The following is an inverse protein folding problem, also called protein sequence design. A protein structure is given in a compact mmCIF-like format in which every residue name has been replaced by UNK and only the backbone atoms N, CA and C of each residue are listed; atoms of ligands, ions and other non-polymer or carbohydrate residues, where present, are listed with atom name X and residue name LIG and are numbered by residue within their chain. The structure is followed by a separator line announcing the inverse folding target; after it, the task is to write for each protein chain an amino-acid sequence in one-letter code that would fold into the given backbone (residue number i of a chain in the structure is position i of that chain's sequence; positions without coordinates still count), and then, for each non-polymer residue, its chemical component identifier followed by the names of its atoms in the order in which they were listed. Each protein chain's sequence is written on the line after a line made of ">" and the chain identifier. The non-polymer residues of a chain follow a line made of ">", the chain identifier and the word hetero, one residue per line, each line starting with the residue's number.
data_IF_030579377725
#
_entry.id   IF_030579377725
#
_cell.length_a   1.000
_cell.length_b   1.000
_cell.length_c   1.000
_cell.angle_alpha   90.00
_cell.angle_beta   90.00
_cell.angle_gamma   90.00
#
_symmetry.space_group_name_H-M   'P 1'
#
loop_
_entity.id
_entity.type
_entity.pdbx_description
1 polymer ?
#
# COMPACT_ATOMS: atom_id res chain seq x y z
N UNK A 1 -67.78 -12.25 -22.99
CA UNK A 1 -67.38 -10.75 -23.22
C UNK A 1 -66.85 -10.15 -22.28
N UNK A 2 -66.08 -10.15 -21.41
CA UNK A 2 -64.89 -9.24 -20.85
C UNK A 2 -64.10 -8.28 -21.12
N UNK A 3 -64.62 -6.89 -20.92
CA UNK A 3 -63.53 -6.23 -21.30
C UNK A 3 -62.44 -5.53 -20.08
N UNK A 4 -61.14 -5.66 -20.50
CA UNK A 4 -60.37 -4.81 -19.45
C UNK A 4 -60.35 -3.58 -19.50
N UNK A 5 -59.63 -3.27 -18.10
CA UNK A 5 -59.43 -1.94 -18.49
C UNK A 5 -57.63 -1.33 -17.47
N UNK A 6 -57.04 -1.31 -17.78
CA UNK A 6 -55.55 -1.01 -17.16
C UNK A 6 -55.01 0.57 -16.90
N UNK A 7 -54.35 0.23 -15.84
CA UNK A 7 -53.37 1.49 -15.82
C UNK A 7 -53.91 3.04 -15.37
N UNK A 8 -52.95 3.75 -14.43
CA UNK A 8 -52.62 4.93 -14.30
C UNK A 8 -51.65 5.06 -12.55
N UNK A 9 -50.63 4.55 -12.43
CA UNK A 9 -49.92 5.05 -11.59
C UNK A 9 -49.00 5.61 -11.49
N UNK A 10 -49.34 7.03 -11.07
CA UNK A 10 -48.40 8.34 -11.18
C UNK A 10 -47.25 8.39 -10.04
N UNK A 11 -45.85 8.42 -10.40
CA UNK A 11 -44.41 7.89 -10.24
C UNK A 11 -44.36 9.46 -9.50
N UNK A 12 -44.15 10.07 -8.58
CA UNK A 12 -43.58 11.25 -7.99
C UNK A 12 -42.21 11.30 -7.67
N UNK A 13 -41.26 11.41 -8.69
CA UNK A 13 -39.64 11.86 -8.23
C UNK A 13 -39.77 13.45 -7.53
N UNK A 14 -39.24 13.23 -6.20
CA UNK A 14 -38.41 14.43 -5.68
C UNK A 14 -37.36 14.56 -5.76
N UNK A 15 -37.06 15.63 -6.81
CA UNK A 15 -35.68 16.00 -6.73
C UNK A 15 -35.41 16.80 -5.37
N UNK A 16 -34.49 16.22 -4.19
CA UNK A 16 -33.64 17.69 -3.78
C UNK A 16 -32.03 18.12 -3.83
N UNK A 17 -32.31 18.88 -4.10
CA UNK A 17 -31.27 19.74 -4.45
C UNK A 17 -30.49 20.16 -2.68
N UNK A 18 -29.61 19.52 -2.75
CA UNK A 18 -28.63 19.95 -1.38
C UNK A 18 -27.59 20.93 -1.74
N UNK A 19 -27.87 22.04 -1.26
CA UNK A 19 -26.82 23.20 -1.60
C UNK A 19 -25.71 22.91 -0.84
N UNK A 20 -24.37 22.75 -1.35
CA UNK A 20 -23.20 22.62 -0.09
C UNK A 20 -22.51 24.20 -0.47
N UNK A 21 -22.68 24.73 0.72
CA UNK A 21 -21.86 25.66 1.37
C UNK A 21 -20.37 25.58 1.87
N UNK A 22 -19.28 25.76 0.90
CA UNK A 22 -17.78 25.47 1.34
C UNK A 22 -17.72 26.62 2.65
N UNK A 23 -16.74 25.95 2.81
CA UNK A 23 -15.85 26.73 4.07
C UNK A 23 -14.34 26.36 3.88
N UNK A 24 -13.43 26.64 3.08
CA UNK A 24 -12.56 26.24 2.77
C UNK A 24 -11.59 27.09 4.23
N UNK A 25 -10.66 25.63 4.46
CA UNK A 25 -9.10 25.93 5.40
C UNK A 25 -8.31 25.41 4.77
N UNK A 26 -7.42 26.31 4.28
CA UNK A 26 -5.93 25.50 4.15
C UNK A 26 -5.04 25.69 5.17
N UNK A 27 -4.84 24.50 5.72
CA UNK A 27 -3.46 24.62 6.65
C UNK A 27 -2.05 24.19 5.94
N UNK A 28 -1.62 25.29 5.70
CA UNK A 28 -0.02 25.25 5.47
C UNK A 28 0.53 24.76 6.57
N UNK A 29 1.46 23.77 6.75
CA UNK A 29 2.09 22.80 8.26
C UNK A 29 3.38 24.08 7.72
N UNK A 30 4.01 24.41 8.16
CA UNK A 30 5.54 25.45 7.93
C UNK A 30 6.53 24.07 8.74
N UNK A 31 7.40 23.06 7.82
CA UNK A 31 8.08 22.31 8.77
C UNK A 31 9.45 23.55 9.48
N UNK A 32 9.19 23.31 10.30
CA UNK A 32 10.69 23.53 11.57
C UNK A 32 11.15 22.59 12.28
N UNK A 33 12.66 22.99 11.57
CA UNK A 33 13.58 22.29 11.74
C UNK A 33 14.12 22.30 12.55
N UNK A 34 14.12 21.88 14.33
CA UNK A 34 14.93 21.50 15.21
C UNK A 34 16.41 20.73 14.91
N UNK A 35 17.63 21.33 14.27
CA UNK A 35 18.52 20.88 14.37
C UNK A 35 18.90 21.15 16.00
N UNK A 36 19.49 20.15 16.47
CA UNK A 36 19.77 20.27 18.02
C UNK A 36 21.25 20.24 17.63
N UNK A 37 22.28 21.25 17.43
CA UNK A 37 23.57 21.61 17.34
C UNK A 37 24.44 22.09 18.99
N UNK A 38 24.71 21.29 19.75
CA UNK A 38 25.45 21.60 20.29
C UNK A 38 27.20 20.78 20.61
N UNK A 39 27.94 21.44 20.32
CA UNK A 39 29.29 21.95 21.22
C UNK A 39 30.32 22.66 20.82
N UNK A 40 30.69 23.45 21.61
CA UNK A 40 32.18 23.90 21.40
C UNK A 40 32.31 25.63 21.32
N UNK A 41 32.31 26.21 22.76
CA UNK A 41 33.19 27.33 23.03
C UNK A 41 33.00 27.83 24.25
N UNK A 42 33.41 28.13 25.21
CA UNK A 42 34.91 28.55 25.50
C UNK A 42 35.35 27.54 26.58
N UNK A 43 36.92 28.05 27.29
CA UNK A 43 37.94 28.96 27.47
C UNK A 43 39.30 27.99 28.13
N UNK A 44 40.14 28.73 27.80
CA UNK A 44 41.27 28.34 28.00
C UNK A 44 41.80 28.21 29.53
N UNK A 45 42.88 26.93 29.81
CA UNK A 45 43.90 28.00 30.43
C UNK A 45 45.37 27.29 30.54
N UNK A 46 46.33 27.09 30.42
CA UNK A 46 47.77 26.75 30.40
C UNK A 46 48.80 26.70 31.24
N UNK A 47 49.45 25.70 31.38
CA UNK A 47 50.62 25.58 32.04
C UNK A 47 51.21 24.13 31.80
N UNK A 48 52.41 24.35 31.16
CA UNK A 48 53.75 23.54 31.26
C UNK A 48 53.75 22.58 32.11
N UNK A 49 54.86 21.51 31.50
CA UNK A 49 55.77 20.29 31.99
C UNK A 49 56.38 19.10 31.35
N UNK A 50 56.81 18.70 30.93
CA UNK A 50 58.55 18.68 30.92
C UNK A 50 58.56 17.25 30.35
N UNK A 51 59.62 17.52 29.75
CA UNK A 51 60.72 16.10 28.97
C UNK A 51 60.90 15.05 30.05
N UNK A 52 60.79 13.98 28.88
CA UNK A 52 62.13 12.90 29.02
C UNK A 52 61.42 11.58 28.30
N UNK A 53 62.01 11.81 26.64
CA UNK A 53 63.35 11.13 26.65
C UNK A 53 63.52 9.50 26.64
N UNK A 54 64.14 8.93 25.73
CA UNK A 54 64.58 7.75 25.31
C UNK A 54 63.70 6.34 25.28
N UNK A 55 63.94 5.43 24.08
CA UNK A 55 65.13 4.75 23.30
C UNK A 55 64.24 4.06 22.57
N UNK A 56 64.71 4.02 20.94
CA UNK A 56 65.52 3.37 20.48
C UNK A 56 65.30 1.39 19.87
N UNK A 57 64.53 1.56 19.31
CA UNK A 57 65.13 0.15 18.41
C UNK A 57 64.69 -0.02 17.24
N UNK A 58 65.11 0.20 15.95
CA UNK A 58 65.29 -0.55 14.36
C UNK A 58 65.02 -1.86 14.42
N UNK A 59 63.67 -2.17 13.58
CA UNK A 59 64.57 -2.91 12.20
C UNK A 59 63.28 -3.02 10.79
N UNK A 60 64.46 -2.68 9.55
CA UNK A 60 63.87 -2.42 8.57
C UNK A 60 64.42 -3.77 8.07
N UNK A 61 63.33 -4.32 6.90
CA UNK A 61 63.58 -5.24 5.54
C UNK A 61 62.43 -5.46 4.70
N UNK A 62 61.73 -4.28 3.89
CA UNK A 62 61.68 -4.83 2.56
C UNK A 62 61.40 -6.40 2.04
N UNK A 63 60.17 -7.27 1.46
CA UNK A 63 59.90 -7.50 0.28
C UNK A 63 58.07 -7.78 -0.06
N UNK A 64 57.56 -7.23 -1.08
CA UNK A 64 56.98 -7.95 -1.85
C UNK A 64 55.45 -8.76 -1.82
N UNK A 65 54.44 -8.22 -2.45
CA UNK A 65 53.29 -8.66 -2.92
C UNK A 65 53.09 -9.69 -3.38
N UNK A 66 51.81 -10.53 -2.33
CA UNK A 66 50.63 -10.99 -3.53
C UNK A 66 49.48 -11.22 -2.81
N UNK A 67 48.20 -11.25 -3.71
CA UNK A 67 46.91 -11.42 -2.93
C UNK A 67 47.01 -12.93 -2.17
N UNK A 68 45.86 -12.87 -1.57
CA UNK A 68 44.95 -13.61 -1.13
C UNK A 68 43.68 -13.24 -0.32
N UNK A 69 42.90 -13.73 -0.90
CA UNK A 69 41.37 -13.33 0.01
C UNK A 69 41.13 -14.47 0.83
N UNK A 70 41.00 -13.35 2.40
CA UNK A 70 40.35 -14.53 3.56
C UNK A 70 39.02 -14.11 3.43
N UNK A 71 38.27 -14.74 3.50
CA UNK A 71 36.50 -14.51 3.93
C UNK A 71 36.50 -14.25 5.28
N UNK A 72 36.10 -13.49 6.37
CA UNK A 72 36.24 -13.54 7.93
C UNK A 72 35.07 -13.52 8.08
N UNK A 73 34.34 -14.68 8.75
CA UNK A 73 33.20 -14.94 9.69
C UNK A 73 32.10 -14.59 9.21
N UNK A 74 31.00 -15.83 8.95
CA UNK A 74 29.72 -16.50 10.51
C UNK A 74 29.05 -15.01 10.62
N UNK A 75 27.85 -15.03 11.11
CA UNK A 75 27.04 -15.83 11.89
C UNK A 75 25.86 -16.62 11.34
N UNK A 76 25.64 -16.98 10.87
CA UNK A 76 23.64 -17.74 11.26
C UNK A 76 23.39 -17.95 12.59
N UNK A 77 22.70 -16.51 13.08
CA UNK A 77 22.66 -16.65 14.35
C UNK A 77 20.69 -17.29 14.05
N UNK A 78 19.97 -17.89 13.91
CA UNK A 78 18.14 -18.40 13.99
C UNK A 78 18.52 -18.52 15.36
N UNK A 79 18.08 -17.23 15.92
CA UNK A 79 17.90 -17.32 17.10
C UNK A 79 16.36 -17.69 17.47
N UNK A 80 16.36 -19.04 17.58
CA UNK A 80 14.67 -19.45 18.85
C UNK A 80 14.10 -18.65 19.29
N UNK A 81 12.73 -18.72 19.05
CA UNK A 81 11.83 -18.47 20.35
C UNK A 81 12.09 -16.94 21.89
N UNK A 82 11.71 -15.97 21.08
CA UNK A 82 11.09 -15.11 22.18
C UNK A 82 9.69 -14.64 22.33
N UNK A 83 9.26 -15.19 23.11
CA UNK A 83 7.83 -15.59 24.01
C UNK A 83 7.12 -14.01 23.84
N UNK A 84 5.80 -13.51 23.70
CA UNK A 84 4.85 -12.56 23.52
C UNK A 84 5.11 -11.41 22.58
N UNK A 85 5.72 -11.53 21.56
CA UNK A 85 5.16 -10.59 20.77
C UNK A 85 3.65 -10.52 20.21
N UNK A 86 2.61 -9.83 20.53
CA UNK A 86 1.35 -10.50 19.92
C UNK A 86 1.18 -11.19 18.40
N UNK A 87 1.07 -11.69 18.11
CA UNK A 87 1.20 -12.92 16.52
C UNK A 87 -0.34 -11.68 15.89
N UNK A 88 0.01 -11.56 14.93
CA UNK A 88 -0.83 -10.76 13.93
C UNK A 88 -1.96 -11.32 13.54
N UNK A 89 -1.80 -12.83 13.79
CA UNK A 89 -3.26 -13.78 13.67
C UNK A 89 -4.09 -13.64 14.90
N UNK A 90 -3.55 -13.13 16.27
CA UNK A 90 -4.20 -13.20 17.37
C UNK A 90 -4.89 -11.96 17.27
N UNK A 91 -4.84 -10.79 16.69
CA UNK A 91 -5.53 -9.65 16.40
C UNK A 91 -7.00 -9.76 16.06
N UNK A 92 -8.20 -8.76 16.14
CA UNK A 92 -8.99 -8.91 15.69
C UNK A 92 -9.45 -8.89 14.14
N UNK A 93 -9.96 -9.14 13.10
CA UNK A 93 -10.00 -9.26 12.03
C UNK A 93 -9.87 -8.05 11.63
N UNK A 94 -10.74 -7.06 12.39
CA UNK A 94 -10.95 -5.53 11.72
C UNK A 94 -9.43 -4.90 12.11
N UNK A 95 -8.69 -5.02 12.86
CA UNK A 95 -7.44 -4.67 13.04
C UNK A 95 -6.27 -5.11 12.45
N UNK A 96 -6.40 -6.49 11.89
CA UNK A 96 -5.77 -7.38 10.79
C UNK A 96 -5.77 -6.01 9.36
N UNK A 97 -7.09 -5.78 9.35
CA UNK A 97 -7.69 -5.65 7.65
C UNK A 97 -7.07 -4.13 7.76
N UNK A 98 -7.25 -2.97 9.19
CA UNK A 98 -6.96 -1.86 9.50
C UNK A 98 -5.72 -1.86 9.43
N UNK A 99 -4.41 -2.31 9.57
CA UNK A 99 -3.08 -2.53 9.39
C UNK A 99 -2.74 -2.38 8.22
N UNK A 100 -3.07 -3.53 6.94
CA UNK A 100 -3.17 -3.57 5.93
C UNK A 100 -3.70 -1.87 5.45
N UNK A 101 -4.95 -1.88 5.47
CA UNK A 101 -5.01 -0.18 4.63
C UNK A 101 -3.80 0.59 4.95
N UNK A 102 -3.75 1.09 6.25
CA UNK A 102 -3.18 1.79 7.01
C UNK A 102 -1.00 1.26 6.26
N UNK A 103 -1.40 0.36 5.90
CA UNK A 103 -0.04 0.18 5.15
C UNK A 103 -0.08 0.48 3.73
N UNK A 104 -0.79 0.45 3.16
CA UNK A 104 -1.31 0.61 1.86
C UNK A 104 -1.15 2.02 1.72
N UNK A 105 -1.82 3.49 2.60
CA UNK A 105 -1.75 4.03 2.37
C UNK A 105 -0.63 5.07 3.27
N UNK A 106 0.71 4.15 3.63
CA UNK A 106 1.74 4.24 4.29
C UNK A 106 1.89 5.04 5.68
N UNK A 107 1.14 4.92 6.43
CA UNK A 107 0.60 5.51 7.47
C UNK A 107 -0.11 6.46 7.78
N UNK A 108 -1.09 7.17 6.29
CA UNK A 108 -1.67 7.98 6.15
C UNK A 108 -3.15 7.36 5.59
N UNK A 109 -3.84 6.67 6.19
CA UNK A 109 -5.19 6.37 5.24
C UNK A 109 -5.79 7.78 5.82
N UNK A 110 -7.54 7.20 4.91
CA UNK A 110 -8.35 7.97 4.81
C UNK A 110 -9.31 8.12 6.15
N UNK A 111 -9.15 8.81 7.26
CA UNK A 111 -10.24 8.68 8.52
C UNK A 111 -11.58 9.78 8.20
N UNK A 112 -12.31 8.80 9.32
CA UNK A 112 -13.76 8.82 9.32
C UNK A 112 -14.55 8.43 7.98
N UNK A 113 -13.87 7.69 7.28
CA UNK A 113 -14.63 7.29 6.33
C UNK A 113 -15.13 5.77 6.38
N UNK A 114 -16.03 4.89 5.90
CA UNK A 114 -16.12 3.32 5.76
C UNK A 114 -15.05 2.81 4.76
N UNK A 115 -14.99 1.57 5.19
CA UNK A 115 -13.89 0.99 4.23
C UNK A 115 -15.20 -0.41 4.25
N UNK A 116 -15.14 -1.18 2.89
CA UNK A 116 -15.87 -2.35 2.99
C UNK A 116 -15.06 -3.12 2.14
N UNK A 117 -14.67 -4.00 3.03
CA UNK A 117 -13.72 -5.77 2.44
C UNK A 117 -15.11 -6.46 1.22
N UNK A 118 -14.83 -7.14 0.54
CA UNK A 118 -14.93 -8.06 -0.07
C UNK A 118 -14.13 -9.38 -0.06
N UNK A 119 -14.75 -9.89 0.80
CA UNK A 119 -13.53 -11.41 0.89
C UNK A 119 -14.79 -12.76 0.45
N UNK A 120 -15.48 -12.74 -0.41
CA UNK A 120 -16.02 -13.83 -0.77
C UNK A 120 -14.87 -14.93 -2.00
N UNK A 121 -14.00 -14.71 -2.52
CA UNK A 121 -12.83 -14.88 -2.72
C UNK A 121 -12.05 -15.22 -2.03
N UNK A 122 -11.94 -16.77 -2.14
CA UNK A 122 -10.89 -17.15 -1.06
C UNK A 122 -9.38 -16.79 -1.33
N UNK A 123 -8.67 -15.94 0.01
CA UNK A 123 -6.83 -15.54 0.00
C UNK A 123 -7.08 -14.47 -0.87
N UNK A 124 -8.19 -13.56 -1.33
CA UNK A 124 -8.56 -12.44 -2.02
C UNK A 124 -9.44 -11.68 -1.09
N UNK A 125 -8.37 -10.27 -0.75
CA UNK A 125 -9.95 -9.21 -0.39
C UNK A 125 -9.28 -8.03 -0.68
N UNK A 126 -10.68 -7.59 -1.36
CA UNK A 126 -10.69 -6.15 -2.29
C UNK A 126 -11.14 -4.86 -1.18
N UNK A 127 -10.66 -3.86 -0.70
CA UNK A 127 -10.70 -3.11 0.09
C UNK A 127 -11.23 -1.66 -0.65
N UNK A 128 -12.37 -1.66 -0.62
CA UNK A 128 -12.77 -0.33 -1.06
C UNK A 128 -13.50 0.87 -0.16
N UNK A 129 -13.75 2.03 -0.57
CA UNK A 129 -14.05 3.10 0.50
C UNK A 129 -14.70 3.92 0.24
N UNK A 130 -15.13 4.72 0.65
CA UNK A 130 -16.10 5.73 0.25
C UNK A 130 -15.32 7.15 -0.48
N UNK A 131 -14.88 7.80 -1.35
CA UNK A 131 -14.58 8.61 -2.44
C UNK A 131 -15.45 8.66 -4.02
N UNK A 132 -14.90 9.32 -4.49
CA UNK A 132 -14.55 9.88 -6.06
C UNK A 132 -14.05 9.11 -7.27
N UNK A 133 -14.80 8.72 -8.38
CA UNK A 133 -13.82 8.25 -9.86
C UNK A 133 -14.52 6.86 -9.62
N UNK A 134 -15.20 6.90 -8.83
CA UNK A 134 -16.20 5.12 -9.30
C UNK A 134 -15.33 4.01 -8.34
N UNK A 135 -15.76 2.82 -8.08
CA UNK A 135 -15.17 2.14 -7.75
C UNK A 135 -14.00 1.54 -7.63
N UNK A 136 -13.59 1.07 -8.69
CA UNK A 136 -12.03 0.78 -8.85
C UNK A 136 -11.08 1.55 -9.00
N UNK A 137 -11.37 2.85 -8.89
CA UNK A 137 -10.75 4.24 -8.48
C UNK A 137 -10.36 3.97 -6.95
N UNK A 138 -11.86 3.95 -5.74
CA UNK A 138 -11.28 3.71 -4.54
C UNK A 138 -11.30 2.15 -4.35
N UNK A 139 -10.26 1.41 -4.27
CA UNK A 139 -10.13 0.28 -4.59
C UNK A 139 -8.75 -0.35 -4.30
N UNK A 140 -8.17 -1.22 -3.67
CA UNK A 140 -6.93 -1.93 -3.53
C UNK A 140 -7.17 -3.58 -3.36
N UNK A 141 -6.61 -4.13 -4.35
CA UNK A 141 -6.17 -5.65 -3.70
C UNK A 141 -5.76 -6.53 -2.73
N UNK A 142 -5.92 -7.11 -1.77
CA UNK A 142 -5.03 -7.79 -0.91
C UNK A 142 -4.72 -9.21 -1.14
N UNK A 143 -3.78 -10.00 -1.44
CA UNK A 143 -3.55 -11.34 -1.55
C UNK A 143 -2.95 -12.15 -0.12
N UNK A 144 -3.47 -13.16 0.14
CA UNK A 144 -2.67 -13.64 1.36
C UNK A 144 -2.08 -14.79 0.35
N UNK A 145 -0.91 -14.43 1.11
CA UNK A 145 -0.11 -15.52 0.09
C UNK A 145 0.43 -17.14 1.12
N UNK A 146 -0.48 -16.85 1.90
CA UNK A 146 -0.18 -18.35 3.13
C UNK A 146 1.59 -18.82 4.07
N UNK A 147 2.29 -17.76 3.63
CA UNK A 147 3.60 -17.63 3.90
C UNK A 147 3.76 -16.38 5.20
N UNK A 148 2.95 -15.83 5.68
CA UNK A 148 3.17 -14.79 6.29
C UNK A 148 3.43 -13.66 5.64
N UNK A 149 3.17 -13.69 4.54
CA UNK A 149 3.14 -12.28 3.59
C UNK A 149 1.54 -11.89 2.61
N UNK A 150 1.62 -10.88 2.96
CA UNK A 150 0.35 -10.25 1.82
C UNK A 150 1.08 -9.31 0.64
N UNK A 151 0.50 -9.61 -0.58
CA UNK A 151 1.10 -8.62 -1.88
C UNK A 151 -0.25 -8.05 -1.89
N UNK A 152 -0.02 -6.66 -1.91
CA UNK A 152 -1.09 -5.49 -1.98
C UNK A 152 -1.09 -5.19 -3.97
N UNK A 153 -2.09 -4.87 -4.28
CA UNK A 153 -2.25 -4.55 -5.73
C UNK A 153 -3.26 -3.22 -5.81
N UNK A 154 -2.95 -2.17 -6.97
CA UNK A 154 -3.87 -1.67 -7.66
C UNK A 154 -4.17 -1.74 -8.57
N UNK A 155 -5.74 -1.00 -8.98
CA UNK A 155 -5.84 -0.94 -10.41
C UNK A 155 -4.87 -0.20 -11.39
N UNK A 156 -4.62 -1.14 -12.42
CA UNK A 156 -3.93 0.09 -13.67
C UNK A 156 -4.77 0.22 -14.56
N UNK A 157 -4.94 1.12 -15.81
CA UNK A 157 -5.93 1.19 -16.49
C UNK A 157 -5.68 1.90 -17.66
N UNK A 158 -5.87 1.47 -18.84
CA UNK A 158 -5.42 1.99 -20.12
C UNK A 158 -6.16 3.46 -20.26
N UNK A 159 -6.95 3.85 -19.83
CA UNK A 159 -8.04 5.06 -19.99
C UNK A 159 -7.38 5.95 -18.61
N UNK A 160 -7.70 6.62 -19.00
CA UNK A 160 -7.17 8.21 -18.19
C UNK A 160 -7.88 8.61 -16.95
N UNK A 161 -9.44 8.57 -17.57
CA UNK A 161 -10.77 9.13 -16.91
C UNK A 161 -11.28 8.14 -16.48
N UNK A 162 -11.09 8.40 -14.98
CA UNK A 162 -11.65 7.18 -13.51
C UNK A 162 -13.23 7.07 -14.04
N UNK A 163 -14.31 7.40 -14.81
CA UNK A 163 -15.02 7.02 -15.07
C UNK A 163 -15.52 5.89 -16.10
N UNK A 164 -14.55 6.16 -16.83
CA UNK A 164 -14.12 4.96 -18.04
C UNK A 164 -13.58 3.73 -17.33
N UNK A 165 -12.67 3.77 -16.47
CA UNK A 165 -12.26 2.49 -15.95
C UNK A 165 -13.35 1.26 -15.76
N UNK A 166 -13.07 0.23 -16.39
CA UNK A 166 -13.90 -1.02 -16.10
C UNK A 166 -13.04 -2.26 -16.10
N UNK A 167 -13.87 -3.20 -15.99
CA UNK A 167 -12.97 -4.86 -15.79
C UNK A 167 -12.71 -5.00 -17.59
N UNK A 168 -12.93 -4.02 -18.68
CA UNK A 168 -11.89 -4.55 -20.14
C UNK A 168 -10.84 -3.93 -19.88
N UNK A 169 -10.86 -2.43 -19.43
CA UNK A 169 -9.15 -2.01 -20.00
C UNK A 169 -8.69 -2.05 -18.53
N UNK A 170 -8.92 -2.74 -17.32
CA UNK A 170 -8.18 -1.90 -16.37
C UNK A 170 -7.82 -3.54 -15.41
N UNK A 171 -6.81 -3.80 -14.87
CA UNK A 171 -6.02 -5.04 -14.00
C UNK A 171 -5.79 -4.71 -12.82
N UNK A 172 -5.27 -5.65 -11.97
CA UNK A 172 -4.80 -5.79 -10.89
C UNK A 172 -3.20 -5.81 -11.31
N UNK A 173 -2.73 -4.78 -10.64
CA UNK A 173 -1.27 -4.76 -10.83
C UNK A 173 -0.37 -4.44 -9.25
N UNK A 174 0.64 -5.96 -9.02
CA UNK A 174 1.01 -5.79 -7.61
C UNK A 174 1.89 -4.96 -7.66
N UNK A 175 1.92 -4.46 -6.72
CA UNK A 175 2.70 -3.18 -5.89
C UNK A 175 3.87 -3.36 -4.60
N UNK A 176 3.26 -3.88 -3.85
CA UNK A 176 4.30 -4.52 -3.17
C UNK A 176 4.02 -5.62 -2.13
N UNK A 177 4.47 -6.51 -1.84
CA UNK A 177 4.85 -7.47 -0.24
C UNK A 177 5.10 -7.42 0.81
N UNK A 178 4.19 -7.39 1.57
CA UNK A 178 4.50 -6.85 3.26
C UNK A 178 4.42 -8.53 3.92
N UNK A 179 5.37 -8.44 5.12
CA UNK A 179 5.15 -9.56 5.97
C UNK A 179 4.70 -9.16 7.15
N UNK A 180 3.91 -10.31 7.98
CA UNK A 180 3.25 -10.08 9.17
C UNK A 180 4.14 -8.94 10.07
N UNK A 181 5.06 -9.41 10.22
CA UNK A 181 6.48 -8.73 11.32
C UNK A 181 6.69 -7.24 11.09
N UNK A 182 6.40 -7.03 9.73
CA UNK A 182 6.14 -5.60 8.97
C UNK A 182 4.97 -5.09 9.89
N UNK A 183 3.92 -5.46 9.63
CA UNK A 183 2.53 -4.86 9.88
C UNK A 183 2.59 -4.66 11.61
N UNK A 184 2.92 -6.17 12.00
CA UNK A 184 2.71 -5.71 13.38
C UNK A 184 3.75 -4.78 14.25
N UNK A 185 4.55 -4.75 13.02
CA UNK A 185 5.42 -3.57 14.08
C UNK A 185 5.47 -2.35 13.92
N UNK A 186 4.68 -1.86 12.60
CA UNK A 186 3.80 -0.70 12.57
C UNK A 186 2.35 -0.20 13.49
N UNK A 187 1.72 -1.74 13.52
CA UNK A 187 0.88 -1.41 15.14
C UNK A 187 1.50 -1.14 16.12
N UNK A 188 2.49 -1.03 16.34
CA UNK A 188 3.22 -0.63 17.91
C UNK A 188 2.85 1.00 17.82
N UNK A 189 3.71 1.45 16.33
CA UNK A 189 3.74 2.80 16.52
C UNK A 189 2.71 3.66 15.93
N UNK A 190 1.84 2.74 15.28
CA UNK A 190 0.28 3.32 15.03
C UNK A 190 -0.53 3.17 15.71
N UNK A 191 -0.93 2.36 16.54
CA UNK A 191 -2.28 1.84 17.24
C UNK A 191 -3.44 2.49 17.12
N UNK A 192 -3.39 3.90 17.54
CA UNK A 192 -4.47 4.99 17.21
C UNK A 192 -4.82 5.25 16.40
N UNK A 193 -4.12 5.75 15.20
CA UNK A 193 -4.70 5.24 13.57
C UNK A 193 -5.41 4.10 13.47
N UNK A 194 -4.72 2.68 13.54
CA UNK A 194 -5.14 1.87 13.32
C UNK A 194 -6.65 1.59 14.00
N UNK A 195 -6.96 1.30 15.59
CA UNK A 195 -8.18 1.54 15.82
C UNK A 195 -8.67 2.44 15.62
N UNK A 196 -8.24 3.58 14.81
CA UNK A 196 -9.56 3.91 14.30
C UNK A 196 -9.97 4.21 12.78
N UNK A 197 -9.14 3.36 12.02
CA UNK A 197 -9.42 2.81 11.07
C UNK A 197 -10.32 1.45 11.10
N UNK A 198 -10.06 0.79 12.24
CA UNK A 198 -10.64 -0.71 13.01
C UNK A 198 -11.99 -0.46 13.03
N UNK A 199 -12.77 0.82 13.44
CA UNK A 199 -13.86 1.09 13.96
C UNK A 199 -14.87 1.64 12.54
N UNK A 200 -13.92 2.08 11.56
CA UNK A 200 -14.74 2.78 10.57
C UNK A 200 -15.24 1.70 9.14
N UNK A 201 -14.28 0.17 9.47
CA UNK A 201 -14.28 -0.91 8.39
C UNK A 201 -16.06 -1.51 8.57
N UNK A 202 -16.43 -1.74 8.00
CA UNK A 202 -18.05 -1.98 7.96
C UNK A 202 -17.70 -3.73 7.14
N UNK A 203 -18.25 -4.51 7.59
CA UNK A 203 -17.81 -5.89 7.70
C UNK A 203 -19.31 -6.01 6.41
N UNK A 204 -20.35 -5.47 6.63
CA UNK A 204 -21.60 -5.71 5.77
C UNK A 204 -21.32 -6.16 4.03
N UNK A 205 -20.00 -5.91 3.49
CA UNK A 205 -19.39 -6.97 1.87
C UNK A 205 -18.89 -8.03 2.25
N UNK A 206 -18.28 -8.41 3.72
CA UNK A 206 -17.48 -9.17 3.82
C UNK A 206 -17.55 -10.61 3.44
N UNK A 207 -18.84 -11.24 2.92
CA UNK A 207 -18.97 -12.19 2.47
C UNK A 207 -19.71 -12.34 0.85
N UNK A 208 -19.35 -10.80 0.43
CA UNK A 208 -19.70 -10.79 -0.95
C UNK A 208 -18.23 -10.89 -1.81
N UNK A 209 -18.66 -11.17 -3.10
CA UNK A 209 -17.19 -11.47 -4.45
C UNK A 209 -16.85 -9.95 -4.76
N UNK A 210 -15.79 -9.26 -4.92
CA UNK A 210 -15.96 -7.95 -5.65
C UNK A 210 -16.33 -8.09 -7.40
N UNK A 211 -17.63 -7.25 -7.54
CA UNK A 211 -18.28 -7.90 -9.07
C UNK A 211 -17.12 -6.99 -10.15
N UNK A 212 -16.48 -5.77 -9.67
CA UNK A 212 -16.47 -4.79 -10.85
C UNK A 212 -15.18 -5.01 -11.40
N UNK A 213 -14.56 -6.17 -10.87
CA UNK A 213 -13.24 -6.36 -11.27
C UNK A 213 -12.48 -7.61 -11.11
N UNK A 214 -12.70 -8.76 -12.23
CA UNK A 214 -12.22 -10.01 -11.41
C UNK A 214 -10.72 -10.04 -10.99
N UNK A 215 -11.26 -10.77 -9.83
CA UNK A 215 -9.84 -10.51 -8.43
C UNK A 215 -8.37 -11.60 -9.11
N UNK A 216 -8.69 -12.38 -10.10
CA UNK A 216 -7.26 -13.06 -10.88
C UNK A 216 -7.02 -12.38 -12.49
N UNK A 217 -7.38 -11.13 -12.33
CA UNK A 217 -7.34 -10.27 -13.96
C UNK A 217 -5.86 -9.15 -13.32
N UNK A 218 -4.79 -10.01 -13.47
CA UNK A 218 -3.47 -9.64 -13.27
C UNK A 218 -2.62 -8.94 -14.55
N UNK A 219 -3.08 -8.93 -15.78
CA UNK A 219 -2.72 -8.50 -16.75
C UNK A 219 -3.53 -7.57 -17.38
N UNK A 220 -3.45 -6.66 -18.52
CA UNK A 220 -4.60 -5.99 -19.38
C UNK A 220 -5.19 -6.76 -20.23
N UNK A 221 -6.61 -7.10 -20.05
CA UNK A 221 -7.29 -7.78 -21.02
C UNK A 221 -6.67 -7.58 -22.70
N UNK A 222 -6.78 -8.38 -23.28
CA UNK A 222 -6.67 -8.06 -25.08
C UNK A 222 -7.62 -7.67 -25.16
N UNK A 223 -7.56 -6.06 -25.83
CA UNK A 223 -8.48 -5.25 -26.56
C UNK A 223 -8.78 -6.66 -27.78
N UNK A 224 -10.11 -6.65 -28.13
CA UNK A 224 -10.24 -7.40 -29.51
C UNK A 224 -10.78 -6.64 -30.25
N UNK A 225 -9.83 -5.98 -30.83
CA UNK A 225 -9.79 -5.23 -31.98
C UNK A 225 -8.87 -6.58 -32.95
N UNK A 226 -10.13 -7.34 -33.31
CA UNK A 226 -10.07 -8.51 -34.68
C UNK A 226 -10.09 -7.48 -35.58
N UNK A 227 -8.23 -7.36 -36.56
CA UNK A 227 -7.88 -7.88 -37.26
C UNK A 227 -8.89 -7.93 -38.40
N UNK A 228 -10.12 -7.48 -39.02
CA UNK A 228 -11.00 -7.17 -39.83
C UNK A 228 -10.57 -6.29 -40.64
N UNK A 229 -9.56 -6.06 -41.47
CA UNK A 229 -9.08 -5.58 -42.67
C UNK A 229 -7.96 -6.28 -43.22
N UNK A 230 -7.73 -6.77 -43.84
CA UNK A 230 -6.56 -7.79 -44.34
C UNK A 230 -7.35 -7.77 -45.88
N UNK A 231 -7.96 -6.76 -46.46
CA UNK A 231 -8.50 -6.50 -47.78
C UNK A 231 -7.75 -7.36 -48.53
N UNK A 232 -7.53 -8.60 -48.86
CA UNK A 232 -7.09 -9.31 -50.23
C UNK A 232 -7.32 -8.61 -51.14
N UNK A 233 -7.50 -7.93 -51.55
CA UNK A 233 -7.86 -7.34 -52.91
C UNK A 233 -6.29 -8.17 -53.94
N UNK A 234 -7.46 -8.94 -54.42
CA UNK A 234 -6.92 -10.10 -55.54
C UNK A 234 -7.14 -9.39 -56.53
N UNK A 235 -6.01 -8.43 -57.61
CA UNK A 235 -5.94 -7.80 -58.47
C UNK A 235 -6.21 -8.61 -59.59
N UNK A 236 -7.34 -8.94 -59.78
CA UNK A 236 -7.50 -9.99 -60.90
C UNK A 236 -8.65 -9.70 -61.46
N UNK A 237 -9.27 -8.64 -62.08
CA UNK A 237 -10.11 -8.31 -63.63
C UNK A 237 -9.83 -7.87 -64.29
N UNK A 238 -9.52 -7.84 -66.07
CA UNK A 238 -9.53 -6.89 -66.82
C UNK A 238 -8.99 -5.69 -67.65
#
# INVERSE_FOLDING_TARGET
>A
MGKKKIIGLVSLIIVVLVVSVGVGAAIGYNHRSNVIERAEKDESSAKNNKSHESSDKTNVNKKQSSSAVTSIQSVANVATESSNLNDFDSLPQKAQLALLINHEFKNSPYMNIPYWPYMGTANKIVMTWDGNGGILNISFLITDNHDGTFTLSQVESSEETLALKSSKNSYWKATETVSKTTLLSEYELNKTTVDSVASSIDMSKSAEAFTYLPVDQDTMPANDTDDDDADDISDDEY
#
